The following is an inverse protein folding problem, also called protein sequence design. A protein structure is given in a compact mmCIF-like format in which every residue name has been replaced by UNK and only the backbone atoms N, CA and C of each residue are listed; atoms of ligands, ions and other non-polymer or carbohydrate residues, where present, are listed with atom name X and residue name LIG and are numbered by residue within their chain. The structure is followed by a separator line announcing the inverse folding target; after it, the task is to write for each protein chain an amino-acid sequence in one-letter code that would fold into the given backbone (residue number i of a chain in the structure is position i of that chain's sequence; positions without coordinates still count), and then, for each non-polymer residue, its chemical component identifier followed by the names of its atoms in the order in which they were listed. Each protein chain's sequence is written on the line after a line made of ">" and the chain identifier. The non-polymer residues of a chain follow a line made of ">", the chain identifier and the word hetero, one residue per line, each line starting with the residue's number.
data_IF_798353960266
#
_entry.id   IF_798353960266
#
_cell.length_a   1.000
_cell.length_b   1.000
_cell.length_c   1.000
_cell.angle_alpha   90.00
_cell.angle_beta   90.00
_cell.angle_gamma   90.00
#
_symmetry.space_group_name_H-M   'P 1'
#
loop_
_entity.id
_entity.type
_entity.pdbx_description
1 polymer ?
#
# COMPACT_ATOMS: atom_id res chain seq x y z
N UNK A 1 -3.13 14.18 -13.78
CA UNK A 1 -2.43 15.24 -12.78
C UNK A 1 -4.15 16.30 -12.60
N UNK A 2 -4.63 16.10 -13.12
CA UNK A 2 -6.33 17.00 -12.83
C UNK A 2 -7.00 15.92 -11.98
N UNK A 3 -6.85 15.06 -11.69
CA UNK A 3 -7.41 13.95 -10.83
C UNK A 3 -8.20 14.46 -9.46
N UNK A 4 -6.92 15.14 -8.44
CA UNK A 4 -7.24 15.52 -7.63
C UNK A 4 -7.35 16.89 -7.13
N UNK A 5 -7.75 17.59 -8.07
CA UNK A 5 -8.14 18.89 -8.18
C UNK A 5 -9.36 19.09 -7.36
N UNK A 6 -10.92 18.41 -7.80
CA UNK A 6 -11.70 18.15 -7.34
C UNK A 6 -12.26 18.31 -5.59
N UNK A 7 -11.83 17.40 -5.25
CA UNK A 7 -11.62 17.02 -3.73
C UNK A 7 -11.12 18.15 -2.97
N UNK A 8 -9.55 18.53 -3.25
CA UNK A 8 -9.54 19.49 -2.66
C UNK A 8 -9.84 20.72 -2.54
N UNK A 9 -10.40 21.31 -3.93
CA UNK A 9 -11.04 22.59 -3.75
C UNK A 9 -12.84 22.27 -2.84
N UNK A 10 -12.99 20.99 -3.15
CA UNK A 10 -14.22 20.72 -2.02
C UNK A 10 -14.28 20.81 -0.30
N UNK A 11 -12.64 20.35 -0.72
CA UNK A 11 -12.24 20.39 1.11
C UNK A 11 -12.31 21.79 1.48
N UNK A 12 -11.47 22.37 0.92
CA UNK A 12 -11.41 24.08 1.39
C UNK A 12 -12.29 24.88 0.85
N UNK A 13 -13.33 24.45 0.49
CA UNK A 13 -14.67 25.32 0.79
C UNK A 13 -15.53 24.88 2.00
N UNK A 14 -15.08 24.26 2.71
CA UNK A 14 -16.08 23.29 3.70
C UNK A 14 -15.82 24.27 4.71
N UNK A 15 -17.40 25.04 5.32
CA UNK A 15 -16.50 25.90 6.24
C UNK A 15 -16.05 25.38 8.13
N UNK A 16 -16.99 24.05 7.82
CA UNK A 16 -16.30 23.35 9.15
C UNK A 16 -14.93 22.61 9.18
N UNK A 17 -13.90 22.91 8.31
CA UNK A 17 -12.75 22.20 8.00
C UNK A 17 -11.71 23.20 7.88
N UNK A 18 -11.85 24.07 8.90
CA UNK A 18 -10.99 25.46 9.21
C UNK A 18 -9.67 24.60 9.81
N UNK A 19 -8.80 24.55 9.10
CA UNK A 19 -7.65 23.80 9.99
C UNK A 19 -7.26 22.43 9.93
N UNK A 20 -7.90 21.64 8.57
CA UNK A 20 -7.94 20.48 8.02
C UNK A 20 -6.25 20.85 7.28
N UNK A 21 -5.17 20.41 8.06
CA UNK A 21 -3.89 20.62 7.63
C UNK A 21 -3.99 19.45 5.82
N UNK A 22 -4.23 19.51 5.02
CA UNK A 22 -3.90 19.11 3.84
C UNK A 22 -3.65 17.38 3.86
N UNK A 23 -3.51 16.63 3.75
CA UNK A 23 -3.53 15.32 4.25
C UNK A 23 -2.22 15.15 3.46
N UNK A 24 -1.36 14.90 3.80
CA UNK A 24 0.41 14.48 3.55
C UNK A 24 0.92 12.96 4.16
N UNK A 25 0.46 12.04 3.53
CA UNK A 25 0.80 11.04 3.93
C UNK A 25 2.25 10.82 3.34
N UNK A 26 2.95 10.37 3.92
CA UNK A 26 4.82 10.08 3.80
C UNK A 26 5.29 9.48 4.65
N UNK A 27 6.32 8.57 3.88
CA UNK A 27 7.59 7.50 4.74
C UNK A 27 8.54 8.27 4.34
N UNK A 28 9.02 8.69 5.24
CA UNK A 28 10.31 8.83 5.90
C UNK A 28 11.34 8.07 5.92
N UNK A 29 12.59 8.13 5.73
CA UNK A 29 13.72 7.24 6.26
C UNK A 29 14.66 7.80 6.90
N UNK A 30 14.89 7.22 7.82
CA UNK A 30 16.43 7.72 8.62
C UNK A 30 17.71 6.35 8.11
N UNK A 31 18.94 6.81 8.41
CA UNK A 31 20.07 5.83 8.69
C UNK A 31 20.30 5.98 10.21
N UNK A 32 20.38 4.49 10.21
CA UNK A 32 21.41 4.92 11.47
C UNK A 32 22.65 4.43 11.07
N UNK A 33 23.54 4.78 12.88
CA UNK A 33 24.65 4.13 13.07
C UNK A 33 24.70 2.98 13.35
N UNK A 34 25.67 1.68 13.19
CA UNK A 34 26.16 0.09 14.03
C UNK A 34 25.61 0.24 14.98
N UNK A 35 25.64 1.06 15.86
CA UNK A 35 25.06 1.06 17.34
C UNK A 35 23.66 1.51 17.51
N UNK A 36 23.08 1.83 16.50
CA UNK A 36 21.49 2.12 16.27
C UNK A 36 21.03 3.75 16.58
N UNK A 37 22.37 4.25 16.97
CA UNK A 37 22.11 5.66 17.11
C UNK A 37 21.29 6.48 16.00
N UNK A 38 21.11 7.88 15.61
CA UNK A 38 20.65 8.19 14.41
C UNK A 38 21.70 8.76 13.39
N UNK A 39 22.48 8.47 12.75
CA UNK A 39 23.66 8.78 11.38
C UNK A 39 22.61 10.37 10.69
N UNK A 40 21.47 10.09 9.93
CA UNK A 40 20.94 10.95 9.76
C UNK A 40 19.89 10.87 8.72
N UNK A 41 18.88 11.81 8.89
CA UNK A 41 17.65 12.05 8.12
C UNK A 41 17.20 12.27 6.89
N UNK A 42 16.64 11.82 5.93
CA UNK A 42 16.94 11.17 4.50
C UNK A 42 15.67 12.31 4.20
N UNK A 43 15.61 12.75 2.62
CA UNK A 43 14.37 13.02 1.94
C UNK A 43 13.35 12.09 1.91
N UNK A 44 11.78 12.16 2.30
CA UNK A 44 11.19 11.26 2.15
C UNK A 44 10.88 10.31 0.90
N UNK A 45 10.77 9.19 0.82
CA UNK A 45 11.12 7.80 -0.11
C UNK A 45 9.90 8.96 -1.02
N UNK A 46 8.52 9.06 -0.18
CA UNK A 46 7.29 9.07 -0.89
C UNK A 46 6.70 10.02 -0.38
N UNK A 47 6.26 10.78 -0.98
CA UNK A 47 5.16 12.02 -0.31
C UNK A 47 4.12 11.84 -0.91
N UNK A 48 2.47 11.76 -0.63
CA UNK A 48 1.16 11.62 -1.65
C UNK A 48 0.44 12.82 -1.29
N UNK A 49 0.90 14.00 -1.06
CA UNK A 49 0.61 15.35 -0.95
C UNK A 49 -0.73 15.38 -1.75
N UNK A 50 -2.06 15.77 -1.12
CA UNK A 50 -3.27 15.84 -1.60
C UNK A 50 -3.89 14.69 -1.83
N UNK A 51 -3.23 13.21 -2.09
CA UNK A 51 -3.34 11.91 -2.50
C UNK A 51 -4.42 10.99 -1.23
N UNK A 52 -3.35 11.17 -0.29
CA UNK A 52 -3.90 10.17 0.71
C UNK A 52 -3.00 10.66 1.98
N UNK A 53 -4.24 10.63 3.04
CA UNK A 53 -3.46 11.02 4.63
C UNK A 53 -2.87 9.95 5.53
N UNK A 54 -2.92 8.81 5.09
CA UNK A 54 -2.58 8.04 5.50
C UNK A 54 -1.54 6.80 4.48
N UNK A 55 -0.28 6.77 4.94
CA UNK A 55 0.78 5.58 3.80
C UNK A 55 1.07 4.89 5.27
N UNK A 56 0.82 3.31 5.14
CA UNK A 56 1.04 2.45 6.05
C UNK A 56 1.98 1.29 5.74
N UNK A 57 2.23 0.35 6.69
CA UNK A 57 2.74 -0.61 6.69
C UNK A 57 3.72 -0.90 5.37
N UNK A 58 5.05 0.14 4.93
CA UNK A 58 5.73 0.27 4.65
C UNK A 58 6.62 -1.18 3.99
N UNK A 59 6.80 -1.83 2.83
CA UNK A 59 7.15 -3.10 2.50
C UNK A 59 8.32 -2.70 1.51
N UNK A 60 9.74 -2.58 2.00
CA UNK A 60 10.80 -2.25 0.23
C UNK A 60 11.26 -3.96 0.10
N UNK A 61 11.39 -3.61 -0.83
CA UNK A 61 12.09 -5.29 -1.40
C UNK A 61 13.19 -4.70 -2.85
N UNK A 62 14.11 -5.91 -2.99
CA UNK A 62 14.66 -5.49 -4.38
C UNK A 62 13.93 -6.71 -5.21
N UNK A 63 13.53 -6.64 -6.61
CA UNK A 63 13.49 -7.25 -7.43
C UNK A 63 14.33 -7.14 -8.87
N UNK A 64 15.07 -7.88 -9.40
CA UNK A 64 15.16 -7.58 -10.59
C UNK A 64 16.35 -6.56 -10.86
N UNK A 65 17.19 -6.11 -9.60
CA UNK A 65 17.66 -4.81 -9.86
C UNK A 65 17.57 -3.60 -9.28
N UNK A 66 15.86 -3.53 -9.16
CA UNK A 66 14.82 -2.38 -8.92
C UNK A 66 14.78 -2.65 -7.50
N UNK A 67 14.23 -1.58 -6.78
CA UNK A 67 13.61 -1.62 -5.51
C UNK A 67 12.14 -1.05 -5.62
N UNK A 68 11.30 -1.76 -4.96
CA UNK A 68 10.14 -1.90 -4.99
C UNK A 68 9.59 -1.31 -3.80
N UNK A 69 8.60 -0.47 -3.38
CA UNK A 69 7.98 -0.40 -2.22
C UNK A 69 6.82 -0.31 -2.40
N UNK A 70 6.08 -1.01 -1.20
CA UNK A 70 4.51 -1.46 -1.29
C UNK A 70 4.12 -1.07 -0.01
N UNK A 71 2.65 -0.36 0.12
CA UNK A 71 2.09 0.21 1.21
C UNK A 71 0.50 0.25 0.85
N UNK A 72 0.02 0.40 2.51
CA UNK A 72 -1.26 0.07 2.22
C UNK A 72 -2.21 1.86 2.46
N UNK A 73 -3.18 2.09 2.40
CA UNK A 73 -3.80 3.25 2.83
C UNK A 73 -5.45 2.27 2.51
N UNK A 74 -6.44 3.36 3.45
CA UNK A 74 -7.70 2.75 3.75
C UNK A 74 -8.15 4.08 2.52
N UNK A 75 -9.32 3.57 1.99
CA UNK A 75 -10.50 4.83 1.08
C UNK A 75 -10.36 6.30 1.78
N UNK A 76 -11.27 5.90 2.85
CA UNK A 76 -11.58 6.76 3.88
C UNK A 76 -10.94 7.60 4.30
N UNK A 77 -8.84 7.72 3.69
CA UNK A 77 -7.97 8.69 3.73
C UNK A 77 -7.80 9.21 2.50
N UNK A 78 -8.01 8.39 1.63
CA UNK A 78 -7.92 9.05 -0.25
C UNK A 78 -8.57 10.10 -0.47
N UNK A 79 -8.34 11.10 -1.23
CA UNK A 79 -8.71 12.41 -1.58
C UNK A 79 -8.51 12.24 -3.42
N UNK A 80 -9.09 11.00 -3.68
CA UNK A 80 -8.87 11.05 -4.90
C UNK A 80 -10.19 10.63 -5.85
N UNK A 81 -11.21 10.90 -6.99
CA UNK A 81 -12.08 10.45 -7.62
C UNK A 81 -12.17 8.95 -7.92
N UNK A 82 -13.42 8.57 -7.51
CA UNK A 82 -13.54 6.75 -7.79
C UNK A 82 -13.07 5.95 -6.88
N UNK A 83 -12.80 6.69 -5.84
CA UNK A 83 -12.19 5.99 -4.40
C UNK A 83 -13.41 5.02 -3.28
N UNK A 84 -13.75 3.85 -3.35
CA UNK A 84 -14.47 3.48 -2.03
C UNK A 84 -13.64 3.74 -1.00
N UNK A 85 -14.82 5.05 -0.05
CA UNK A 85 -13.93 5.22 1.48
C UNK A 85 -14.24 3.82 2.73
N UNK A 86 -14.88 2.45 1.96
CA UNK A 86 -14.99 1.30 2.57
C UNK A 86 -13.78 0.52 2.43
N UNK A 87 -12.68 0.48 1.03
CA UNK A 87 -11.61 -0.15 0.74
C UNK A 87 -10.80 -0.11 1.32
N UNK A 88 -10.00 -0.90 1.25
CA UNK A 88 -8.40 -0.87 1.25
C UNK A 88 -7.48 -0.98 0.46
N UNK A 89 -7.09 -0.57 0.26
CA UNK A 89 -5.60 0.00 -1.72
C UNK A 89 -4.46 -0.46 -0.92
N UNK A 90 -3.79 -1.12 -1.47
CA UNK A 90 -2.45 -1.40 -1.55
C UNK A 90 -1.72 -0.49 -2.84
N UNK A 91 -0.90 0.49 -2.31
CA UNK A 91 -0.07 1.57 -3.36
C UNK A 91 1.03 0.96 -3.97
N UNK A 92 1.83 1.23 -4.49
CA UNK A 92 3.35 0.40 -4.89
C UNK A 92 3.79 1.58 -6.22
N UNK A 93 5.50 1.18 -5.73
CA UNK A 93 6.48 2.22 -6.11
C UNK A 93 7.20 1.84 -6.55
N UNK A 94 8.32 2.10 -7.60
CA UNK A 94 9.41 1.62 -7.99
C UNK A 94 10.37 2.71 -8.18
N UNK A 95 11.86 1.72 -7.76
CA UNK A 95 13.17 3.25 -8.06
C UNK A 95 14.22 2.36 -8.42
N UNK A 96 15.05 2.97 -9.15
CA UNK A 96 16.56 2.26 -9.45
C UNK A 96 17.28 2.72 -7.68
N UNK A 97 16.62 3.42 -6.75
CA UNK A 97 17.97 3.44 -5.92
C UNK A 97 17.20 2.97 -4.67
N UNK A 98 17.22 2.62 -3.54
CA UNK A 98 16.81 2.41 -2.11
C UNK A 98 16.28 3.29 -1.63
N UNK A 99 17.18 4.67 -1.76
CA UNK A 99 16.32 5.67 -1.30
C UNK A 99 15.92 6.62 -2.13
N UNK A 100 14.91 5.89 -3.14
CA UNK A 100 14.48 7.03 -4.54
C UNK A 100 15.36 7.76 -5.67
N UNK A 101 14.83 8.38 -6.13
CA UNK A 101 13.29 8.81 -6.16
C UNK A 101 12.42 7.33 -6.69
N UNK A 102 11.21 7.36 -5.75
CA UNK A 102 10.57 6.09 -6.34
C UNK A 102 9.16 6.90 -7.32
N UNK A 103 8.73 6.38 -8.18
CA UNK A 103 8.10 6.03 -9.51
C UNK A 103 6.50 5.37 -9.20
N UNK A 104 5.47 6.33 -9.10
CA UNK A 104 4.41 5.09 -9.10
C UNK A 104 4.07 4.00 -9.89
N UNK A 105 3.79 2.65 -9.69
CA UNK A 105 3.36 1.38 -10.09
C UNK A 105 2.12 1.64 -11.24
N UNK A 106 2.28 1.24 -12.15
CA UNK A 106 0.51 1.43 -12.96
C UNK A 106 0.21 2.81 -13.07
N UNK A 107 1.56 3.58 -13.42
CA UNK A 107 0.80 4.93 -13.60
C UNK A 107 0.16 5.77 -12.23
N UNK A 108 -0.57 4.88 -11.52
CA UNK A 108 -1.40 5.43 -10.39
C UNK A 108 -1.16 5.34 -9.18
N UNK A 109 0.48 4.11 -9.01
CA UNK A 109 0.31 3.87 -7.75
C UNK A 109 -0.07 2.96 -6.97
N UNK A 110 -1.54 2.58 -7.59
CA UNK A 110 -2.82 1.45 -7.40
C UNK A 110 -2.16 -0.05 -7.62
N UNK A 111 -1.84 -0.89 -7.03
CA UNK A 111 -1.36 -2.42 -7.00
C UNK A 111 -2.56 -3.06 -6.92
N UNK A 112 -3.20 -2.79 -5.86
CA UNK A 112 -4.55 -4.05 -5.40
C UNK A 112 -5.76 -2.77 -4.70
N UNK A 113 -6.74 -3.21 -4.57
CA UNK A 113 -8.05 -2.89 -4.36
C UNK A 113 -9.11 -4.14 -3.85
N UNK A 114 -9.38 -4.36 -2.79
CA UNK A 114 -10.79 -5.55 -2.39
C UNK A 114 -12.19 -4.98 -3.22
N UNK A 115 -12.36 -4.26 -3.29
CA UNK A 115 -13.66 -4.76 -4.35
C UNK A 115 -14.75 -4.65 -3.42
N UNK A 116 -15.06 -4.56 -2.02
CA UNK A 116 -15.66 -5.58 -1.22
C UNK A 116 -16.91 -4.15 -1.21
N UNK A 117 -17.93 -5.51 -1.30
CA UNK A 117 -19.72 -4.89 -0.83
C UNK A 117 -19.07 -4.54 0.47
N UNK A 118 -20.11 -3.47 1.14
CA UNK A 118 -20.10 -3.10 2.11
C UNK A 118 -20.72 -4.11 3.70
N UNK A 119 -21.38 -4.78 2.64
CA UNK A 119 -21.69 -6.33 3.56
C UNK A 119 -20.56 -7.25 4.08
N UNK A 120 -19.54 -7.18 3.36
CA UNK A 120 -18.56 -8.18 3.18
C UNK A 120 -17.63 -8.22 4.82
N UNK A 121 -18.26 -9.22 5.13
CA UNK A 121 -16.95 -9.24 6.34
C UNK A 121 -15.95 -9.60 6.61
N UNK A 122 -15.14 -9.98 5.12
CA UNK A 122 -13.84 -10.74 4.66
C UNK A 122 -13.00 -9.46 4.31
N UNK A 123 -12.89 -8.58 5.18
CA UNK A 123 -11.61 -7.35 5.10
C UNK A 123 -10.26 -7.59 5.27
N UNK A 124 -9.53 -7.37 4.69
CA UNK A 124 -7.59 -7.89 4.39
C UNK A 124 -7.33 -6.87 4.57
N UNK A 125 -5.96 -6.24 5.36
CA UNK A 125 -5.27 -5.25 5.79
C UNK A 125 -3.67 -5.94 5.84
N UNK A 126 -2.90 -4.62 6.32
CA UNK A 126 -1.45 -5.17 6.52
C UNK A 126 -0.76 -5.89 5.14
N UNK A 127 -1.01 -5.30 4.17
CA UNK A 127 -0.78 -6.27 2.94
C UNK A 127 1.05 -6.12 2.94
N UNK A 128 1.71 -7.22 2.57
CA UNK A 128 3.45 -7.45 3.12
C UNK A 128 3.18 -8.20 1.13
N UNK A 129 4.75 -7.62 0.83
CA UNK A 129 4.95 -8.68 -0.20
C UNK A 129 6.61 -9.38 0.06
N UNK A 130 6.36 -10.41 -0.28
CA UNK A 130 7.61 -11.18 -0.25
C UNK A 130 8.22 -11.84 -2.09
N UNK A 131 8.89 -11.47 -1.80
CA UNK A 131 9.57 -11.58 -3.44
C UNK A 131 9.98 -12.80 -3.53
N UNK A 132 9.50 -13.56 -4.18
CA UNK A 132 9.76 -15.26 -4.90
C UNK A 132 11.41 -15.11 -5.36
N UNK A 133 12.30 -16.31 -5.04
CA UNK A 133 13.54 -16.64 -5.76
C UNK A 133 13.48 -16.38 -7.11
N UNK A 134 12.43 -17.09 -7.80
CA UNK A 134 12.40 -17.07 -8.78
C UNK A 134 11.58 -16.56 -10.02
N UNK A 135 11.84 -15.51 -10.89
CA UNK A 135 10.63 -14.97 -11.54
C UNK A 135 10.18 -13.89 -10.91
N UNK A 136 9.62 -12.71 -11.85
CA UNK A 136 9.00 -11.75 -11.33
C UNK A 136 7.36 -11.48 -10.23
N UNK A 137 7.38 -12.86 -9.55
CA UNK A 137 6.18 -12.78 -8.58
C UNK A 137 6.46 -12.54 -7.37
N UNK A 138 5.26 -11.92 -7.12
CA UNK A 138 5.84 -11.75 -5.00
C UNK A 138 4.27 -12.53 -4.61
N UNK A 139 4.43 -12.76 -3.11
CA UNK A 139 3.80 -13.35 -2.55
C UNK A 139 3.21 -12.11 -2.24
N UNK A 140 1.66 -11.93 -1.91
CA UNK A 140 0.99 -10.83 -1.20
C UNK A 140 0.58 -11.62 -0.33
N UNK A 141 1.11 -11.53 0.99
CA UNK A 141 0.18 -11.81 2.34
C UNK A 141 -0.31 -10.60 2.83
N UNK A 142 -1.44 -11.09 3.89
CA UNK A 142 -2.27 -9.89 4.68
C UNK A 142 -2.89 -10.83 5.96
N UNK A 143 -3.82 -9.78 7.07
CA UNK A 143 -4.33 -10.45 7.24
C UNK A 143 -5.86 -10.01 7.49
N UNK A 144 -6.84 -10.46 7.89
CA UNK A 144 -8.19 -10.76 7.73
C UNK A 144 -8.95 -10.82 9.09
N UNK A 145 -9.61 -9.28 8.87
CA UNK A 145 -10.58 -9.02 10.18
C UNK A 145 -11.77 -9.42 10.14
N UNK A 146 -12.55 -10.50 11.04
CA UNK A 146 -13.54 -11.24 10.79
C UNK A 146 -14.49 -10.12 11.03
N UNK A 147 -15.29 -9.57 10.95
CA UNK A 147 -16.27 -8.44 11.12
C UNK A 147 -17.43 -8.90 11.18
N UNK A 148 -17.95 -9.34 11.93
CA UNK A 148 -19.15 -9.91 12.22
C UNK A 148 -19.43 -11.30 12.05
N UNK A 149 -18.97 -11.84 11.96
CA UNK A 149 -19.04 -13.81 12.21
C UNK A 149 -18.73 -14.18 13.53
N UNK A 150 -17.96 -13.16 14.36
CA UNK A 150 -17.79 -13.45 16.13
C UNK A 150 -17.74 -12.52 16.56
N UNK A 151 -18.80 -12.51 17.62
CA UNK A 151 -18.58 -11.58 18.94
C UNK A 151 -17.05 -11.29 19.24
N UNK A 152 -16.71 -11.91 19.34
CA UNK A 152 -15.09 -11.53 19.83
C UNK A 152 -13.85 -11.07 18.56
N UNK A 153 -14.59 -10.55 17.38
CA UNK A 153 -13.43 -10.20 16.43
C UNK A 153 -12.25 -11.09 16.23
N UNK A 154 -12.03 -12.42 16.31
CA UNK A 154 -10.49 -12.37 15.77
C UNK A 154 -10.13 -12.22 14.33
N UNK A 155 -8.97 -11.63 14.32
CA UNK A 155 -8.00 -11.33 13.28
C UNK A 155 -7.38 -13.00 12.84
N UNK A 156 -7.36 -12.79 11.32
CA UNK A 156 -6.49 -14.40 10.84
C UNK A 156 -5.81 -13.70 9.81
N UNK A 157 -5.57 -14.93 9.38
CA UNK A 157 -4.22 -14.28 7.65
C UNK A 157 -5.11 -14.85 6.58
N UNK A 158 -5.16 -13.90 6.35
CA UNK A 158 -6.18 -14.24 4.63
C UNK A 158 -5.39 -15.00 4.05
N UNK A 159 -6.28 -15.43 2.52
CA UNK A 159 -5.48 -16.64 1.83
C UNK A 159 -4.03 -15.78 1.13
N UNK A 160 -3.25 -16.14 1.13
CA UNK A 160 -1.97 -15.04 -0.06
C UNK A 160 -2.54 -15.57 -1.26
N UNK A 161 -1.78 -14.91 -2.10
CA UNK A 161 -2.21 -14.89 -3.21
C UNK A 161 -0.51 -13.96 -4.34
N UNK A 162 -0.71 -14.44 -5.56
CA UNK A 162 0.67 -13.81 -6.40
C UNK A 162 0.18 -12.32 -7.05
N UNK A 163 1.45 -11.80 -6.89
CA UNK A 163 1.50 -10.39 -8.19
C UNK A 163 2.79 -10.36 -8.79
N UNK A 164 2.55 -10.49 -10.46
CA UNK A 164 3.29 -10.53 -11.03
C UNK A 164 3.70 -9.01 -10.87
N UNK A 165 5.15 -8.89 -10.93
CA UNK A 165 5.21 -7.18 -11.52
C UNK A 165 6.58 -7.21 -13.10
N UNK A 166 6.37 -6.51 -13.91
CA UNK A 166 7.13 -6.09 -14.59
C UNK A 166 7.19 -4.67 -15.12
N UNK A 167 8.51 -4.62 -14.50
CA UNK A 167 9.19 -3.19 -14.94
C UNK A 167 8.10 -2.01 -14.10
N UNK A 168 7.47 -1.60 -14.62
CA UNK A 168 6.52 -0.49 -13.77
C UNK A 168 4.93 -0.86 -13.48
N UNK A 169 4.80 -2.24 -14.13
CA UNK A 169 3.24 -2.52 -14.35
C UNK A 169 3.25 -4.24 -13.50
N UNK A 170 2.26 -3.78 -13.03
CA UNK A 170 1.71 -5.12 -11.74
C UNK A 170 0.59 -5.72 -12.29
N UNK A 171 0.29 -7.26 -11.88
CA UNK A 171 -1.05 -7.35 -12.49
C UNK A 171 -1.35 -8.91 -11.42
N UNK A 172 -2.59 -8.93 -10.48
CA UNK A 172 -2.81 -10.17 -9.94
C UNK A 172 -2.79 -11.20 -10.76
N UNK A 173 -1.78 -12.42 -10.63
CA UNK A 173 -2.21 -13.79 -11.05
C UNK A 173 -3.17 -14.31 -10.30
N UNK A 174 -4.46 -14.74 -11.57
CA UNK A 174 -5.27 -15.06 -11.49
C UNK A 174 -5.19 -16.34 -10.46
N UNK A 175 -6.57 -17.02 -10.21
CA UNK A 175 -6.35 -18.61 -9.29
C UNK A 175 -4.94 -19.15 -8.67
N UNK A 176 -4.17 -18.26 -8.05
CA UNK A 176 -3.18 -18.08 -7.61
C UNK A 176 -3.32 -18.15 -5.92
N UNK A 177 -4.36 -18.42 -5.53
CA UNK A 177 -4.83 -18.51 -3.97
C UNK A 177 -3.98 -19.48 -3.61
N UNK A 178 -3.09 -19.24 -2.54
CA UNK A 178 -1.84 -19.89 -2.03
C UNK A 178 -2.72 -21.06 -0.66
N UNK A 179 -3.34 -22.11 -0.60
CA UNK A 179 -3.24 -22.67 0.88
C UNK A 179 -1.57 -22.67 1.94
N UNK A 180 -2.08 -22.51 3.08
CA UNK A 180 -1.21 -22.60 4.13
C UNK A 180 -0.16 -23.99 4.11
N UNK A 181 0.92 -23.83 3.94
CA UNK A 181 2.17 -24.65 3.27
C UNK A 181 2.63 -25.10 2.37
N UNK A 182 2.02 -24.22 1.06
CA UNK A 182 2.25 -23.97 -0.38
C UNK A 182 3.40 -23.02 -0.66
N UNK A 183 3.67 -22.08 0.39
CA UNK A 183 4.94 -21.41 0.23
C UNK A 183 6.18 -22.36 0.12
N UNK A 184 6.86 -22.41 -0.59
CA UNK A 184 8.24 -23.19 -0.63
C UNK A 184 9.13 -21.83 -0.45
N UNK A 185 9.49 -21.20 0.60
CA UNK A 185 10.64 -20.47 0.90
C UNK A 185 12.17 -21.13 1.07
N UNK A 186 12.98 -20.99 -0.54
CA UNK A 186 14.14 -21.32 -0.29
C UNK A 186 15.31 -20.47 -0.11
#
# INVERSE_FOLDING_TARGET
>A
MNFFRSEREKLSQSPDKKGISLANGALGIIELNDDYTLKQVMKPLIASNTVTDEIERPNIFKLDGKWYLFTDTRGAKMFVDGIDAEDIYMLGYVSNSLTGPYKPLNGTGLVLHQDLDPKDVTWTYAHFAVPQVQGNNVVITSYMTNRGFFEDHHSTFAPSFLVNIKGTKTSVVKDSILEQGQLTVK
#
